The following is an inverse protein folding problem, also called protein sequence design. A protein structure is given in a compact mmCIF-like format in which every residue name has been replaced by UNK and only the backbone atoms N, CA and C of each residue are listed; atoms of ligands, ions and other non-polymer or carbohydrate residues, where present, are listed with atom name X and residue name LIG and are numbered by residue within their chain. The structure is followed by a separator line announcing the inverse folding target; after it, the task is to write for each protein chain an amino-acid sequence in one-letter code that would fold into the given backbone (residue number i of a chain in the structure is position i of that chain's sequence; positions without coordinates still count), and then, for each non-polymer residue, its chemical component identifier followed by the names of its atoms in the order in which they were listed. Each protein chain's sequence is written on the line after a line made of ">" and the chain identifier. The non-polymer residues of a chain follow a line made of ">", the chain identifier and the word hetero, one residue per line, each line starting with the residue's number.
data_IF_303065899056
#
_entry.id   IF_303065899056
#
_cell.length_a   1.000
_cell.length_b   1.000
_cell.length_c   1.000
_cell.angle_alpha   90.00
_cell.angle_beta   90.00
_cell.angle_gamma   90.00
#
_symmetry.space_group_name_H-M   'P 1'
#
loop_
_entity.id
_entity.type
_entity.pdbx_description
1 polymer ?
#
# COMPACT_ATOMS: atom_id res chain seq x y z
N UNK A 1 -2.37 3.27 -0.21
CA UNK A 1 -3.01 2.68 -0.67
C UNK A 1 -3.23 1.02 -0.35
N UNK A 2 -1.93 0.45 -0.92
CA UNK A 2 -1.80 -0.66 -0.59
C UNK A 2 -1.74 -1.23 0.69
N UNK A 3 -1.27 -1.00 1.71
CA UNK A 3 -1.79 -1.22 2.88
C UNK A 3 -2.89 -1.36 3.41
N UNK A 4 -3.87 0.09 2.87
CA UNK A 4 -5.10 -0.02 3.26
C UNK A 4 -6.13 -1.26 2.99
N UNK A 5 -5.30 -1.33 1.52
CA UNK A 5 -6.33 -2.31 1.06
C UNK A 5 -5.97 -4.14 1.45
N UNK A 6 -4.99 -4.23 2.27
CA UNK A 6 -4.25 -5.48 2.92
C UNK A 6 -5.79 -5.39 4.37
N UNK A 7 -5.40 -4.30 5.15
CA UNK A 7 -5.93 -3.96 6.15
C UNK A 7 -7.85 -3.96 6.37
N UNK A 8 -8.38 -3.47 5.11
CA UNK A 8 -10.11 -3.42 4.83
C UNK A 8 -9.94 -4.72 4.63
N UNK A 9 -9.60 -5.55 3.78
CA UNK A 9 -9.87 -6.67 2.80
C UNK A 9 -9.44 -7.76 4.20
N UNK A 10 -8.88 -7.79 5.19
CA UNK A 10 -8.40 -8.42 6.16
C UNK A 10 -9.54 -8.49 7.07
N UNK A 11 -10.08 -6.60 7.43
CA UNK A 11 -11.12 -6.51 8.35
C UNK A 11 -12.12 -6.79 7.77
N UNK A 12 -12.54 -7.20 6.73
CA UNK A 12 -13.56 -7.62 5.81
C UNK A 12 -13.79 -9.24 6.01
N UNK A 13 -12.95 -9.62 6.31
CA UNK A 13 -12.97 -11.49 6.57
C UNK A 13 -13.37 -11.31 7.91
N UNK A 14 -13.06 -10.77 8.71
CA UNK A 14 -13.66 -10.56 10.60
C UNK A 14 -14.88 -10.65 10.58
N UNK A 15 -15.73 -9.28 9.85
CA UNK A 15 -16.98 -9.20 10.41
C UNK A 15 -17.92 -8.94 8.72
N UNK A 16 -17.51 -9.20 8.00
CA UNK A 16 -18.22 -8.76 6.82
C UNK A 16 -19.00 -7.48 6.45
N UNK A 17 -17.91 -6.52 6.97
CA UNK A 17 -18.60 -5.10 6.51
C UNK A 17 -18.95 -4.64 5.46
N UNK A 18 -19.58 -4.18 4.86
CA UNK A 18 -19.64 -3.63 3.47
C UNK A 18 -18.93 -2.47 3.22
N UNK A 19 -18.56 -1.65 4.14
CA UNK A 19 -18.20 -0.54 4.36
C UNK A 19 -16.58 -1.01 3.86
N UNK A 20 -15.54 -1.85 4.47
CA UNK A 20 -14.44 -2.07 4.26
C UNK A 20 -13.97 -2.87 2.78
N UNK A 21 -15.55 -3.73 2.49
CA UNK A 21 -15.37 -4.12 0.91
C UNK A 21 -15.87 -2.63 0.43
N UNK A 22 -16.50 -1.39 -0.04
CA UNK A 22 -16.65 -0.61 -0.47
C UNK A 22 -14.94 0.31 -0.73
N UNK A 23 -14.51 0.35 0.03
CA UNK A 23 -13.00 0.88 0.49
C UNK A 23 -11.99 0.48 -0.22
N UNK A 24 -12.09 -0.94 -0.46
CA UNK A 24 -10.98 -1.51 -1.22
C UNK A 24 -11.35 -1.21 -2.35
N UNK A 25 -12.51 -1.81 -3.42
CA UNK A 25 -13.03 -1.33 -4.52
C UNK A 25 -12.50 -0.01 -4.94
N UNK A 26 -13.05 1.08 -3.98
CA UNK A 26 -12.56 2.41 -4.27
C UNK A 26 -11.48 2.69 -4.63
N UNK A 27 -10.36 2.17 -3.79
CA UNK A 27 -8.72 2.22 -3.68
C UNK A 27 -8.49 1.36 -4.98
N UNK A 28 -8.60 0.26 -5.02
CA UNK A 28 -8.31 -0.57 -6.31
C UNK A 28 -9.03 0.17 -7.65
N UNK A 29 -9.95 0.70 -7.44
CA UNK A 29 -9.99 1.34 -9.16
C UNK A 29 -9.12 2.66 -9.24
N UNK A 30 -9.45 3.49 -8.32
CA UNK A 30 -8.23 4.66 -8.45
C UNK A 30 -6.76 4.04 -8.75
N UNK A 31 -6.12 2.50 -8.37
CA UNK A 31 -4.92 2.31 -9.00
C UNK A 31 -5.17 1.82 -10.64
N UNK A 32 -5.88 1.12 -10.44
CA UNK A 32 -6.39 0.85 -12.09
C UNK A 32 -6.22 2.27 -12.57
N UNK A 33 -6.88 3.14 -12.54
CA UNK A 33 -7.50 4.29 -13.38
C UNK A 33 -6.06 5.28 -13.33
N UNK A 34 -5.43 5.72 -12.37
CA UNK A 34 -4.59 6.65 -12.00
C UNK A 34 -2.98 6.01 -12.05
N UNK A 35 -2.69 4.92 -11.39
CA UNK A 35 -1.28 4.69 -11.03
C UNK A 35 -1.06 2.96 -11.63
N UNK A 36 -2.40 2.91 -12.40
CA UNK A 36 -1.46 1.15 -13.61
C UNK A 36 -0.52 1.71 -14.77
N UNK A 37 0.46 0.71 -14.87
CA UNK A 37 1.05 0.48 -16.34
C UNK A 37 0.62 -0.59 -16.77
N UNK A 38 0.70 -0.20 -18.30
CA UNK A 38 0.65 -1.55 -19.13
C UNK A 38 0.72 -2.79 -19.07
N UNK A 39 2.02 -2.93 -18.35
CA UNK A 39 3.08 -4.21 -18.37
C UNK A 39 2.99 -5.06 -17.16
N UNK A 40 1.65 -4.44 -16.36
CA UNK A 40 1.47 -5.32 -14.65
C UNK A 40 1.50 -4.08 -13.77
N UNK A 41 3.05 -3.16 -14.02
CA UNK A 41 3.03 -2.64 -13.12
C UNK A 41 2.47 -1.48 -12.40
N UNK A 42 3.09 -1.10 -11.15
CA UNK A 42 2.11 0.23 -11.11
C UNK A 42 3.38 1.30 -10.74
N UNK A 43 2.85 2.13 -10.98
CA UNK A 43 3.66 4.08 -10.36
C UNK A 43 3.69 3.87 -9.62
N UNK A 44 4.43 5.07 -9.27
CA UNK A 44 4.95 5.89 -7.60
C UNK A 44 4.08 6.33 -6.88
N UNK A 45 3.36 7.63 -7.15
CA UNK A 45 2.80 8.61 -7.25
C UNK A 45 2.12 9.65 -7.88
N UNK A 46 1.26 10.23 -8.00
CA UNK A 46 0.72 11.69 -8.20
C UNK A 46 1.19 12.80 -7.50
N UNK A 47 1.77 13.82 -8.17
CA UNK A 47 2.36 15.09 -7.61
C UNK A 47 1.50 15.78 -6.75
N UNK A 48 1.70 16.08 -5.69
CA UNK A 48 0.82 16.98 -4.78
C UNK A 48 0.39 18.02 -5.53
N UNK A 49 1.21 18.83 -5.85
CA UNK A 49 1.22 20.10 -7.02
C UNK A 49 0.33 19.92 -8.38
N UNK A 50 -0.99 20.90 -9.00
CA UNK A 50 -1.38 20.74 -10.30
C UNK A 50 -1.77 22.15 -10.49
N UNK A 51 -2.00 22.36 -11.80
CA UNK A 51 -1.84 24.10 -12.23
C UNK A 51 -3.22 24.35 -11.31
N UNK A 52 -3.22 25.25 -10.51
CA UNK A 52 -5.06 26.01 -10.94
C UNK A 52 -5.59 26.56 -12.13
N UNK A 53 -6.62 27.83 -11.81
CA UNK A 53 -7.18 28.13 -12.74
C UNK A 53 -6.66 29.58 -13.76
N UNK A 54 -5.30 29.76 -12.71
CA UNK A 54 -4.42 31.04 -13.48
C UNK A 54 -3.67 30.09 -13.87
N UNK A 55 -2.99 28.89 -14.03
CA UNK A 55 -1.73 28.38 -14.84
C UNK A 55 -0.70 28.04 -13.78
N UNK A 56 -1.13 28.38 -12.21
CA UNK A 56 0.09 28.49 -11.41
C UNK A 56 0.06 26.96 -10.63
N UNK A 57 1.42 26.53 -10.35
CA UNK A 57 0.99 25.53 -9.39
C UNK A 57 1.16 25.57 -8.17
N UNK A 58 -0.23 24.86 -7.27
CA UNK A 58 -0.91 24.99 -6.29
C UNK A 58 -1.18 23.41 -5.54
N UNK A 59 -0.68 23.41 -4.43
CA UNK A 59 -0.89 21.99 -3.71
C UNK A 59 -2.63 21.86 -3.80
N UNK A 60 -3.04 20.76 -4.04
CA UNK A 60 -4.01 20.42 -3.81
C UNK A 60 -4.97 20.59 -4.80
N UNK A 61 -4.67 21.84 -6.05
CA UNK A 61 -5.33 22.62 -6.60
C UNK A 61 -6.61 21.46 -7.65
N UNK A 62 -6.16 20.07 -8.01
CA UNK A 62 -6.78 19.60 -8.73
C UNK A 62 -7.85 18.81 -8.17
N UNK A 63 -8.24 18.70 -6.62
CA UNK A 63 -8.86 17.71 -5.98
C UNK A 63 -9.70 18.73 -4.87
N UNK A 64 -9.56 19.63 -4.13
CA UNK A 64 -10.33 20.94 -4.01
C UNK A 64 -11.39 21.82 -4.58
N UNK A 65 -12.19 22.04 -4.01
CA UNK A 65 -13.22 23.08 -4.51
C UNK A 65 -13.82 23.77 -4.13
N UNK A 66 -14.04 25.20 -4.57
CA UNK A 66 -14.42 26.46 -4.41
C UNK A 66 -16.20 26.44 -3.99
N UNK A 67 -16.74 27.13 -2.88
CA UNK A 67 -18.35 27.18 -2.74
C UNK A 67 -18.84 27.25 -4.10
N UNK A 68 -18.53 28.13 -5.11
CA UNK A 68 -19.23 28.95 -6.08
C UNK A 68 -19.15 28.41 -7.52
N UNK A 69 -17.99 27.12 -7.03
CA UNK A 69 -18.37 25.84 -8.43
C UNK A 69 -19.08 24.77 -7.99
N UNK A 70 -18.89 24.52 -6.73
CA UNK A 70 -20.22 23.43 -6.15
C UNK A 70 -21.59 23.74 -6.38
N UNK A 71 -22.12 24.94 -5.68
CA UNK A 71 -23.28 25.34 -6.38
C UNK A 71 -23.63 25.70 -8.04
N UNK A 72 -22.40 25.83 -8.53
CA UNK A 72 -23.02 25.67 -10.10
C UNK A 72 -23.20 24.49 -10.62
N UNK A 73 -22.32 23.36 -10.24
CA UNK A 73 -22.39 21.99 -10.70
C UNK A 73 -23.70 21.56 -9.83
N UNK A 74 -23.93 21.88 -8.89
CA UNK A 74 -24.62 20.75 -8.21
C UNK A 74 -26.02 21.67 -8.25
N UNK A 75 -26.34 23.01 -7.76
CA UNK A 75 -27.76 23.50 -8.54
C UNK A 75 -28.23 23.51 -6.76
N UNK A 76 -29.48 22.60 -7.04
CA UNK A 76 -30.55 22.71 -6.57
C UNK A 76 -30.26 21.62 -4.68
N UNK A 77 -29.51 20.85 -5.40
CA UNK A 77 -28.76 19.75 -4.65
C UNK A 77 -27.16 20.26 -3.15
N UNK A 78 -27.30 21.89 -3.78
CA UNK A 78 -26.20 22.00 -3.50
C UNK A 78 -26.33 22.40 -1.69
N UNK A 79 -26.82 22.31 -1.06
CA UNK A 79 -27.64 22.44 -0.03
C UNK A 79 -27.03 21.43 0.77
N UNK A 80 -27.78 20.12 0.66
CA UNK A 80 -27.92 19.25 1.08
C UNK A 80 -26.36 18.41 1.09
N UNK A 81 -25.46 18.21 -0.27
CA UNK A 81 -24.15 18.21 -0.69
C UNK A 81 -23.43 18.93 0.51
N UNK A 82 -23.64 20.12 0.86
CA UNK A 82 -22.72 21.16 1.43
C UNK A 82 -22.80 20.84 3.09
N UNK A 83 -24.16 20.17 3.44
CA UNK A 83 -24.19 19.62 4.88
C UNK A 83 -23.37 17.98 5.17
N UNK A 84 -23.61 16.82 3.73
CA UNK A 84 -22.84 15.97 4.01
C UNK A 84 -21.22 15.67 3.73
N UNK A 85 -20.83 17.18 3.16
CA UNK A 85 -19.36 16.81 3.01
C UNK A 85 -19.03 17.91 3.64
N UNK A 86 -19.32 18.54 4.82
CA UNK A 86 -18.93 19.86 5.56
C UNK A 86 -18.15 20.55 4.46
N UNK A 87 -19.18 21.23 3.84
CA UNK A 87 -18.45 22.53 3.32
C UNK A 87 -18.80 23.99 4.00
N UNK A 88 -18.01 24.21 5.32
CA UNK A 88 -17.97 24.78 6.34
C UNK A 88 -16.23 24.62 7.33
N UNK A 89 -16.27 25.53 8.47
CA UNK A 89 -14.63 25.31 8.61
C UNK A 89 -14.27 24.24 9.23
N UNK A 90 -14.85 22.93 9.38
CA UNK A 90 -14.42 21.91 9.29
C UNK A 90 -13.82 21.47 7.58
N UNK A 91 -14.09 21.27 6.79
CA UNK A 91 -14.07 21.23 5.56
C UNK A 91 -13.28 22.34 4.85
N UNK A 92 -12.89 23.47 5.60
CA UNK A 92 -12.22 24.60 4.88
C UNK A 92 -10.27 23.61 4.70
N UNK A 93 -10.00 24.47 3.35
CA UNK A 93 -8.67 24.18 3.53
C UNK A 93 -7.94 25.38 3.18
N UNK A 94 -7.64 25.91 2.39
CA UNK A 94 -6.96 27.59 2.31
C UNK A 94 -7.57 28.27 1.04
N UNK A 95 -7.49 29.67 1.20
CA UNK A 95 -7.59 30.24 -0.05
C UNK A 95 -9.68 29.96 -0.97
N UNK A 96 -10.29 29.68 0.18
CA UNK A 96 -11.55 29.34 0.28
C UNK A 96 -11.67 28.14 -0.76
N UNK A 97 -10.80 27.15 -0.48
CA UNK A 97 -11.22 25.78 -1.31
C UNK A 97 -11.56 25.06 -0.01
N UNK A 98 -12.68 23.90 -0.23
CA UNK A 98 -12.68 22.93 0.56
C UNK A 98 -12.61 21.62 0.31
N UNK A 99 -12.05 20.56 1.28
CA UNK A 99 -11.56 19.07 1.09
C UNK A 99 -13.19 18.41 1.31
N UNK A 100 -13.62 17.50 0.58
CA UNK A 100 -14.82 16.58 1.02
C UNK A 100 -14.51 15.70 1.79
N UNK A 101 -15.24 16.20 2.85
CA UNK A 101 -14.84 15.43 4.37
C UNK A 101 -16.43 14.62 4.47
N UNK A 102 -16.59 13.48 5.31
CA UNK A 102 -17.79 13.10 6.18
C UNK A 102 -17.70 12.99 7.53
N UNK A 103 -17.98 13.33 8.20
CA UNK A 103 -17.88 13.31 9.29
C UNK A 103 -18.94 12.14 10.78
N UNK A 104 -20.15 11.61 9.69
CA UNK A 104 -20.96 10.49 9.94
C UNK A 104 -21.67 9.77 9.31
N UNK A 105 -22.02 8.79 9.20
CA UNK A 105 -22.77 7.50 8.46
C UNK A 105 -22.99 7.86 7.99
N UNK A 106 -23.51 7.58 6.47
CA UNK A 106 -24.53 7.39 5.52
C UNK A 106 -26.20 7.59 6.28
N UNK A 107 -26.10 6.79 7.09
CA UNK A 107 -27.03 6.05 8.29
C UNK A 107 -27.61 7.38 8.72
N UNK A 108 -26.83 8.07 9.51
CA UNK A 108 -27.13 9.13 10.40
C UNK A 108 -27.43 10.55 9.64
N UNK A 109 -26.63 10.71 8.45
CA UNK A 109 -26.95 11.66 7.67
C UNK A 109 -28.49 11.56 7.33
N UNK A 110 -28.66 10.76 6.81
CA UNK A 110 -30.12 10.39 5.82
C UNK A 110 -30.96 10.24 7.03
N UNK A 111 -30.74 9.64 8.36
CA UNK A 111 -31.84 9.37 9.26
C UNK A 111 -32.02 11.44 10.17
N UNK A 112 -31.06 11.88 9.80
CA UNK A 112 -31.40 13.41 10.52
C UNK A 112 -31.46 14.74 9.38
N UNK A 113 -31.91 13.95 8.22
CA UNK A 113 -32.07 14.73 7.25
C UNK A 113 -33.41 14.45 6.40
N UNK A 114 -33.85 13.14 7.07
CA UNK A 114 -35.30 12.96 7.00
C UNK A 114 -36.09 12.42 5.46
N UNK A 115 -34.04 11.87 4.91
CA UNK A 115 -34.05 10.96 4.11
C UNK A 115 -34.01 9.26 3.79
N UNK A 116 -34.70 8.38 2.96
CA UNK A 116 -34.22 7.55 2.61
C UNK A 116 -32.76 6.77 2.17
N UNK A 117 -32.65 5.65 3.08
CA UNK A 117 -31.11 5.78 3.11
C UNK A 117 -30.59 5.66 1.31
N UNK A 118 -31.77 5.01 1.00
CA UNK A 118 -31.34 4.71 -0.57
C UNK A 118 -31.62 5.89 -1.72
N UNK A 119 -32.11 6.68 -1.25
CA UNK A 119 -32.19 7.74 -1.69
C UNK A 119 -31.40 8.86 -1.58
N UNK A 120 -30.38 8.92 -0.73
CA UNK A 120 -29.07 9.22 -0.54
C UNK A 120 -27.90 8.97 -1.10
N UNK A 121 -27.71 7.33 -0.89
CA UNK A 121 -26.99 7.10 -2.06
C UNK A 121 -26.87 7.16 -3.43
N UNK A 122 -28.03 7.23 -3.97
CA UNK A 122 -28.15 7.44 -5.55
C UNK A 122 -27.93 9.12 -5.23
N UNK A 123 -28.17 9.85 -5.22
CA UNK A 123 -27.59 11.37 -4.93
C UNK A 123 -26.14 11.33 -4.87
N UNK A 124 -25.52 10.81 -3.57
CA UNK A 124 -24.14 10.42 -3.30
C UNK A 124 -23.64 10.25 -5.10
N UNK A 125 -23.77 9.07 -5.45
CA UNK A 125 -23.79 8.89 -6.71
C UNK A 125 -23.25 9.59 -8.24
N UNK A 126 -24.68 10.48 -7.91
CA UNK A 126 -24.62 11.29 -8.83
C UNK A 126 -24.08 12.45 -8.57
N UNK A 127 -23.91 13.31 -7.46
CA UNK A 127 -22.45 13.86 -6.88
C UNK A 127 -21.41 13.50 -7.26
N UNK A 128 -20.71 12.32 -7.01
CA UNK A 128 -19.31 11.95 -7.63
C UNK A 128 -19.48 12.27 -8.46
N UNK A 129 -20.40 11.78 -9.85
CA UNK A 129 -20.42 11.60 -10.78
C UNK A 129 -20.10 12.89 -11.35
N UNK A 130 -20.81 14.00 -11.38
CA UNK A 130 -21.14 15.39 -11.70
C UNK A 130 -19.31 16.23 -11.40
N UNK A 131 -19.18 15.79 -10.07
CA UNK A 131 -17.52 16.61 -9.15
C UNK A 131 -16.39 15.49 -10.55
N UNK A 132 -16.57 14.43 -10.50
CA UNK A 132 -15.61 13.57 -11.45
C UNK A 132 -15.60 14.34 -13.19
N UNK A 133 -16.24 14.47 -13.49
CA UNK A 133 -16.44 15.02 -15.00
C UNK A 133 -16.16 16.15 -14.81
N UNK A 134 -16.46 17.12 -13.79
CA UNK A 134 -16.30 18.47 -13.72
C UNK A 134 -14.31 18.61 -13.37
N UNK A 135 -13.96 17.65 -12.88
CA UNK A 135 -12.61 17.53 -12.35
C UNK A 135 -11.73 17.35 -13.36
N UNK A 136 -12.41 16.13 -13.95
CA UNK A 136 -11.33 15.48 -15.23
C UNK A 136 -11.09 16.49 -16.40
N UNK A 137 -11.81 17.74 -16.61
CA UNK A 137 -11.33 19.07 -17.14
C UNK A 137 -10.18 20.06 -17.01
N UNK A 138 -9.77 19.26 -15.78
CA UNK A 138 -8.59 20.19 -14.68
C UNK A 138 -7.27 19.73 -15.09
N UNK A 139 -6.61 20.15 -14.76
CA UNK A 139 -4.86 19.83 -15.54
C UNK A 139 -4.69 18.79 -14.45
N UNK A 140 -4.40 17.50 -14.60
CA UNK A 140 -3.77 16.17 -13.46
C UNK A 140 -2.63 16.99 -13.14
N UNK A 141 -2.12 16.98 -12.06
CA UNK A 141 -0.88 16.19 -11.14
C UNK A 141 0.37 15.31 -12.42
N UNK A 142 1.21 15.77 -12.07
CA UNK A 142 2.30 15.00 -13.20
C UNK A 142 2.15 13.54 -11.96
N UNK A 143 2.52 12.45 -13.13
CA UNK A 143 2.78 10.93 -12.63
C UNK A 143 4.13 10.67 -12.57
N UNK A 144 4.42 10.86 -11.61
CA UNK A 144 6.30 9.69 -11.45
C UNK A 144 5.48 8.54 -11.44
N UNK A 145 5.99 8.45 -13.11
CA UNK A 145 5.91 7.20 -13.80
C UNK A 145 7.77 6.12 -13.02
N UNK A 146 7.95 6.14 -11.87
CA UNK A 146 9.10 5.51 -11.46
C UNK A 146 8.04 3.90 -10.87
N UNK A 147 8.74 3.12 -10.91
CA UNK A 147 8.33 1.56 -10.53
C UNK A 147 8.86 1.56 -9.40
N UNK A 148 8.53 1.12 -8.11
CA UNK A 148 9.77 0.63 -6.97
C UNK A 148 9.28 -0.48 -6.80
N UNK A 149 10.63 -1.34 -6.50
CA UNK A 149 10.39 -2.60 -6.06
C UNK A 149 9.49 -3.10 -5.04
N UNK A 150 9.49 -2.23 -4.08
CA UNK A 150 9.35 -2.26 -2.88
C UNK A 150 7.08 -1.92 -2.55
N UNK A 151 7.64 -1.21 -3.36
CA UNK A 151 5.68 -0.10 -3.59
C UNK A 151 4.83 -1.24 -4.09
N UNK A 152 5.21 -1.72 -5.42
CA UNK A 152 4.88 -2.79 -6.12
C UNK A 152 4.39 -4.54 -5.37
N UNK A 153 5.69 -4.77 -4.46
CA UNK A 153 5.23 -5.76 -3.82
C UNK A 153 4.61 -5.60 -2.96
N UNK A 154 4.02 -3.91 -2.45
CA UNK A 154 3.00 -4.19 -1.47
C UNK A 154 1.46 -4.23 -1.88
N UNK A 155 1.81 -3.74 -2.80
CA UNK A 155 0.20 -3.21 -4.18
C UNK A 155 0.12 -5.00 -4.76
N UNK A 156 0.69 -5.92 -4.68
CA UNK A 156 0.91 -7.44 -5.17
C UNK A 156 0.20 -7.98 -4.14
N UNK A 157 0.92 -7.90 -2.29
CA UNK A 157 0.39 -8.30 -1.09
C UNK A 157 -1.09 -7.54 -0.84
N UNK A 158 -1.61 -6.39 -1.50
CA UNK A 158 -2.96 -6.08 -1.43
C UNK A 158 -3.55 -6.58 -2.24
N UNK A 159 -3.56 -7.09 -3.14
CA UNK A 159 -4.25 -8.04 -4.25
C UNK A 159 -4.46 -9.50 -4.44
N UNK A 160 -3.48 -9.70 -3.39
CA UNK A 160 -3.71 -11.35 -2.71
C UNK A 160 -4.68 -11.25 -1.74
N UNK A 161 -4.39 -9.91 -0.79
CA UNK A 161 -5.33 -10.02 0.58
C UNK A 161 -6.46 -9.72 -0.17
N UNK A 162 -6.61 -9.17 -0.83
CA UNK A 162 -8.29 -9.01 -1.76
C UNK A 162 -9.18 -10.21 -2.22
N UNK A 163 -7.81 -10.85 -3.30
CA UNK A 163 -8.61 -11.90 -3.64
C UNK A 163 -9.11 -13.51 -2.55
N UNK A 164 -8.06 -13.31 -1.52
CA UNK A 164 -8.15 -14.05 -0.59
C UNK A 164 -9.86 -13.39 0.43
N UNK A 165 -9.61 -12.41 0.49
CA UNK A 165 -11.32 -11.26 0.90
C UNK A 165 -12.61 -11.43 0.05
N UNK A 166 -12.28 -11.51 -0.91
CA UNK A 166 -13.92 -11.62 -2.07
C UNK A 166 -13.63 -12.56 -3.14
N UNK A 167 -12.67 -13.31 -2.89
CA UNK A 167 -12.63 -14.34 -4.49
C UNK A 167 -12.47 -14.47 -6.02
N UNK A 168 -12.44 -12.83 -6.21
CA UNK A 168 -12.93 -12.51 -7.49
C UNK A 168 -11.51 -12.83 -8.06
N UNK A 169 -11.25 -13.94 -9.03
CA UNK A 169 -10.60 -14.13 -9.93
C UNK A 169 -9.11 -13.08 -11.15
N UNK A 170 -9.86 -11.86 -10.88
CA UNK A 170 -9.70 -10.88 -11.66
C UNK A 170 -8.47 -10.16 -10.30
N UNK A 171 -8.63 -10.34 -9.05
CA UNK A 171 -7.15 -9.86 -8.25
C UNK A 171 -6.01 -10.75 -8.55
N UNK A 172 -6.49 -12.01 -8.25
CA UNK A 172 -5.53 -12.94 -8.58
C UNK A 172 -4.68 -12.73 -9.61
N UNK A 173 -4.92 -12.45 -10.90
CA UNK A 173 -4.85 -12.80 -12.20
C UNK A 173 -3.78 -11.08 -12.10
N UNK A 174 -4.16 -9.70 -11.43
CA UNK A 174 -3.52 -8.59 -11.33
C UNK A 174 -2.23 -8.92 -10.61
N UNK A 175 -2.59 -9.77 -9.02
CA UNK A 175 -0.89 -10.17 -8.38
C UNK A 175 -0.26 -11.11 -9.53
N UNK A 176 -0.43 -11.77 -10.36
CA UNK A 176 0.29 -12.68 -10.89
C UNK A 176 1.21 -11.55 -12.36
N UNK A 177 0.13 -11.05 -12.73
CA UNK A 177 1.54 -9.93 -13.71
C UNK A 177 1.84 -8.91 -12.64
N UNK A 178 1.65 -8.57 -11.90
CA UNK A 178 2.61 -8.20 -11.62
C UNK A 178 3.66 -8.61 -10.63
N UNK A 179 3.52 -9.83 -9.95
CA UNK A 179 4.48 -10.72 -9.95
C UNK A 179 5.63 -10.74 -11.13
N UNK A 180 5.02 -11.07 -12.27
CA UNK A 180 5.61 -11.71 -13.41
C UNK A 180 6.26 -10.26 -13.69
N UNK A 181 6.08 -8.96 -13.96
CA UNK A 181 6.78 -8.00 -14.29
C UNK A 181 7.95 -7.76 -13.09
N UNK A 182 7.41 -7.61 -11.90
CA UNK A 182 8.99 -7.66 -10.91
C UNK A 182 10.50 -8.79 -11.03
N UNK A 183 9.78 -10.08 -11.58
CA UNK A 183 10.90 -11.03 -11.88
C UNK A 183 11.12 -10.68 -13.00
N UNK A 184 10.55 -10.45 -14.03
CA UNK A 184 11.14 -10.15 -15.53
C UNK A 184 12.14 -9.07 -15.13
N UNK A 185 11.58 -8.25 -14.73
CA UNK A 185 12.35 -6.49 -14.75
C UNK A 185 13.22 -6.11 -13.30
N UNK A 186 13.22 -6.37 -12.09
CA UNK A 186 13.96 -5.77 -10.89
C UNK A 186 14.59 -7.24 -10.71
N UNK A 187 14.43 -8.56 -11.07
CA UNK A 187 15.45 -9.54 -10.57
C UNK A 187 16.65 -9.62 -11.36
N UNK A 188 18.35 -9.22 -10.79
CA UNK A 188 19.59 -9.27 -11.37
C UNK A 188 19.54 -10.93 -11.89
N UNK A 189 20.62 -11.04 -12.70
CA UNK A 189 21.23 -12.29 -13.05
C UNK A 189 22.10 -13.15 -11.69
N UNK A 190 22.32 -12.24 -11.18
CA UNK A 190 23.27 -13.15 -10.14
C UNK A 190 22.20 -12.83 -8.40
N UNK A 191 20.92 -12.78 -9.10
CA UNK A 191 20.17 -13.48 -8.06
C UNK A 191 19.89 -12.23 -6.79
N UNK A 192 20.29 -11.14 -7.06
CA UNK A 192 19.75 -9.51 -6.09
C UNK A 192 18.94 -8.92 -7.40
N UNK A 193 17.75 -7.85 -6.92
CA UNK A 193 16.72 -6.87 -6.99
C UNK A 193 17.53 -5.31 -7.34
N UNK A 194 16.90 -5.20 -8.30
CA UNK A 194 16.91 -3.77 -8.47
C UNK A 194 16.01 -2.72 -7.99
N UNK A 195 16.63 -1.54 -7.27
CA UNK A 195 15.02 -1.09 -6.27
C UNK A 195 13.76 -0.58 -7.61
N UNK A 196 14.38 0.27 -8.64
CA UNK A 196 13.47 0.87 -9.13
C UNK A 196 13.57 0.47 -10.87
N UNK A 197 12.50 0.43 -11.68
CA UNK A 197 12.40 0.93 -12.86
C UNK A 197 12.11 1.99 -13.58
N UNK A 198 12.36 2.62 -14.49
CA UNK A 198 12.00 3.98 -15.55
C UNK A 198 12.28 3.40 -16.69
N UNK A 199 11.48 3.69 -18.09
CA UNK A 199 12.10 3.68 -19.27
C UNK A 199 12.91 2.64 -19.58
N UNK A 200 12.09 1.78 -18.97
CA UNK A 200 13.11 0.51 -19.89
C UNK A 200 14.34 -0.18 -19.20
N UNK A 201 14.79 0.58 -17.97
CA UNK A 201 16.15 0.63 -17.51
C UNK A 201 15.62 -0.05 -15.74
N UNK A 202 16.24 -0.51 -15.07
CA UNK A 202 16.54 -0.69 -13.74
C UNK A 202 17.78 -0.28 -13.23
N UNK A 203 18.15 0.14 -12.33
CA UNK A 203 19.77 1.18 -12.29
C UNK A 203 20.02 1.76 -10.57
N UNK A 204 19.31 0.97 -9.67
CA UNK A 204 19.49 1.67 -8.45
C UNK A 204 19.58 -0.25 -7.92
N UNK A 205 20.80 -0.37 -7.17
CA UNK A 205 20.76 -1.69 -6.37
C UNK A 205 19.76 -1.13 -5.48
N UNK A 206 18.70 -2.67 -4.70
CA UNK A 206 17.80 -2.76 -3.87
C UNK A 206 17.90 -2.72 -2.70
N UNK A 207 17.68 -1.71 -1.57
CA UNK A 207 17.64 -1.86 -0.05
C UNK A 207 16.72 -3.17 0.45
N UNK A 208 16.81 -3.58 1.91
CA UNK A 208 16.28 -4.88 2.20
C UNK A 208 14.79 -4.69 2.27
N UNK A 209 14.54 -3.44 2.88
CA UNK A 209 12.69 -3.27 2.34
C UNK A 209 12.24 -3.79 1.13
N UNK A 210 13.38 -3.85 -0.08
CA UNK A 210 12.55 -4.39 -1.44
C UNK A 210 12.57 -5.73 -1.48
N UNK A 211 13.68 -6.31 -1.15
CA UNK A 211 13.75 -7.56 -0.82
C UNK A 211 12.23 -7.99 0.49
N UNK A 212 12.65 -7.67 1.32
CA UNK A 212 11.68 -8.06 2.28
C UNK A 212 9.63 -7.83 1.76
N UNK A 213 9.70 -7.02 1.23
CA UNK A 213 8.42 -6.97 0.77
C UNK A 213 7.87 -8.05 -0.19
N UNK A 214 8.92 -8.13 -1.12
CA UNK A 214 8.71 -9.06 -2.55
C UNK A 214 8.91 -10.41 -1.96
N UNK A 215 9.34 -10.78 -0.83
CA UNK A 215 9.41 -11.99 -0.61
C UNK A 215 8.26 -12.19 0.27
N UNK A 216 7.56 -11.22 1.07
CA UNK A 216 6.52 -11.58 1.82
C UNK A 216 5.23 -11.82 0.88
N UNK A 217 5.28 -10.60 -0.73
CA UNK A 217 4.12 -10.88 -1.24
C UNK A 217 4.00 -12.40 -2.08
N UNK A 218 4.97 -12.65 -2.30
CA UNK A 218 5.61 -14.22 -3.08
C UNK A 218 5.30 -15.40 -2.70
N UNK A 219 5.29 -15.11 -1.13
CA UNK A 219 5.22 -16.49 -0.18
C UNK A 219 3.48 -16.43 0.03
N UNK A 220 3.26 -15.02 0.03
CA UNK A 220 0.98 -14.87 -0.10
C UNK A 220 0.48 -15.32 -1.30
N UNK A 221 1.43 -15.20 -2.39
CA UNK A 221 0.86 -15.56 -3.58
C UNK A 221 0.81 -16.55 -3.83
N UNK A 222 2.15 -17.48 -3.50
CA UNK A 222 1.83 -18.87 -3.39
C UNK A 222 1.02 -19.47 -2.54
N UNK A 223 0.39 -19.13 -1.40
CA UNK A 223 -0.34 -19.44 -0.68
C UNK A 223 -1.73 -19.41 -1.34
N UNK A 224 -2.10 -19.03 -2.55
CA UNK A 224 -3.24 -18.76 -3.28
C UNK A 224 -3.43 -19.48 -4.41
N UNK A 225 -2.07 -19.30 -5.42
CA UNK A 225 -2.04 -20.37 -6.65
C UNK A 225 -1.41 -21.47 -6.68
N UNK A 226 -0.89 -22.21 -5.17
CA UNK A 226 -0.22 -23.29 -4.89
C UNK A 226 1.24 -23.46 -5.95
N UNK A 227 1.78 -22.34 -6.85
CA UNK A 227 2.82 -22.49 -7.93
C UNK A 227 4.03 -22.13 -6.77
N UNK A 228 4.87 -23.18 -6.47
CA UNK A 228 5.80 -23.31 -6.26
C UNK A 228 7.01 -22.32 -6.73
N UNK A 229 7.26 -22.27 -8.32
CA UNK A 229 8.08 -21.10 -8.38
C UNK A 229 8.30 -19.96 -7.47
N UNK A 230 7.14 -19.17 -6.61
CA UNK A 230 6.85 -18.19 -6.24
C UNK A 230 7.88 -18.94 -4.82
N UNK A 231 7.53 -19.53 -4.32
CA UNK A 231 8.30 -20.19 -2.90
C UNK A 231 9.56 -20.39 -2.89
N UNK A 232 9.70 -21.14 -4.15
CA UNK A 232 11.40 -21.27 -4.22
C UNK A 232 12.56 -19.95 -4.47
N UNK A 233 11.70 -19.20 -5.18
CA UNK A 233 12.55 -17.66 -5.52
C UNK A 233 12.26 -16.48 -4.11
N UNK A 234 11.74 -17.17 -3.07
CA UNK A 234 11.52 -16.50 -2.35
C UNK A 234 12.43 -17.29 -1.33
N UNK A 235 12.89 -18.40 -1.26
CA UNK A 235 13.98 -18.84 -0.60
C UNK A 235 15.37 -17.96 -1.22
N UNK A 236 15.41 -18.43 -2.56
CA UNK A 236 16.80 -17.88 -3.69
C UNK A 236 17.00 -16.35 -2.65
N UNK A 237 16.03 -14.98 -2.65
CA UNK A 237 16.02 -14.17 -1.99
C UNK A 237 16.39 -13.61 -0.76
N UNK A 238 16.23 -14.91 -0.13
CA UNK A 238 16.43 -14.88 1.50
C UNK A 238 17.88 -15.25 1.31
N UNK A 239 18.23 -16.36 0.63
CA UNK A 239 19.53 -16.78 0.47
C UNK A 239 20.84 -15.21 0.43
N UNK A 240 20.02 -14.44 -0.91
CA UNK A 240 20.58 -13.63 -1.56
C UNK A 240 21.12 -12.55 -0.36
N UNK A 241 19.83 -12.19 0.63
CA UNK A 241 19.96 -11.29 1.73
C UNK A 241 20.88 -11.95 3.05
N UNK A 242 20.71 -12.95 3.19
CA UNK A 242 21.62 -13.63 4.36
C UNK A 242 23.41 -13.18 4.08
N UNK A 243 23.81 -13.38 2.64
CA UNK A 243 25.05 -13.14 2.19
C UNK A 243 25.52 -11.87 2.15
N UNK A 244 24.07 -10.57 1.67
CA UNK A 244 24.61 -9.28 1.65
C UNK A 244 24.14 -8.52 2.28
N UNK A 245 23.30 -8.90 3.32
CA UNK A 245 22.43 -7.88 4.29
C UNK A 245 22.67 -8.04 5.63
N UNK A 246 23.00 -9.60 6.16
CA UNK A 246 23.10 -9.90 7.64
C UNK A 246 24.43 -9.90 8.22
N UNK A 247 24.38 -9.07 9.37
CA UNK A 247 25.25 -8.68 10.22
C UNK A 247 25.25 -10.06 11.10
N UNK A 248 26.41 -10.93 11.68
CA UNK A 248 26.48 -11.83 11.89
C UNK A 248 26.40 -11.16 13.92
N UNK A 249 26.81 -10.16 13.84
CA UNK A 249 27.28 -9.80 14.99
C UNK A 249 26.25 -9.15 15.81
N UNK A 250 25.17 -8.69 15.30
CA UNK A 250 23.74 -8.15 15.80
C UNK A 250 22.66 -9.16 15.72
N UNK A 251 22.87 -10.07 14.83
CA UNK A 251 21.36 -11.17 14.23
C UNK A 251 20.55 -10.42 14.01
N UNK A 252 20.82 -9.36 12.78
CA UNK A 252 20.45 -8.36 11.98
C UNK A 252 20.59 -7.84 10.83
N UNK A 253 19.91 -7.70 10.17
CA UNK A 253 19.95 -7.01 8.35
C UNK A 253 20.22 -5.62 8.87
N UNK A 254 21.06 -5.48 7.91
CA UNK A 254 21.29 -3.90 7.83
C UNK A 254 20.34 -3.61 6.62
N UNK A 255 19.77 -2.54 6.56
CA UNK A 255 18.98 -1.46 5.38
C UNK A 255 19.88 -1.70 4.22
N UNK A 256 21.20 -1.27 3.73
CA UNK A 256 21.57 -1.32 2.26
C UNK A 256 22.83 -2.44 2.08
N UNK A 257 23.24 -3.08 1.36
CA UNK A 257 23.95 -4.40 0.44
C UNK A 257 25.40 -3.89 1.10
N UNK A 258 26.08 -5.33 1.14
CA UNK A 258 27.65 -5.12 1.86
C UNK A 258 28.19 -5.00 0.54
N UNK A 259 27.80 -4.74 -0.89
CA UNK A 259 28.01 -4.52 -2.36
C UNK A 259 28.13 -2.41 -2.52
N UNK A 260 27.17 -1.86 -1.96
CA UNK A 260 27.22 -0.77 -1.55
C UNK A 260 28.18 -0.22 -0.94
N UNK A 261 29.59 -0.07 -1.53
CA UNK A 261 30.68 0.45 -1.21
C UNK A 261 31.22 1.97 -1.15
N UNK A 262 30.06 3.00 -1.23
CA UNK A 262 29.62 4.55 -0.79
C UNK A 262 29.62 4.86 0.25
N UNK A 263 28.95 4.02 1.00
CA UNK A 263 28.16 3.99 2.55
C UNK A 263 29.89 4.25 3.66
N UNK A 264 28.94 5.41 4.14
CA UNK A 264 30.22 5.63 5.35
C UNK A 264 29.61 4.95 6.75
N UNK A 265 28.28 4.52 7.21
CA UNK A 265 27.65 3.81 7.61
C UNK A 265 26.61 2.40 7.14
N UNK A 266 26.35 1.58 7.97
CA UNK A 266 24.86 0.71 7.27
C UNK A 266 24.14 1.06 8.73
N UNK A 267 22.91 0.76 8.42
CA UNK A 267 22.17 1.21 9.39
C UNK A 267 21.00 -0.23 9.52
N UNK A 268 20.27 -0.58 10.82
CA UNK A 268 19.45 -1.33 10.95
C UNK A 268 18.30 -0.76 11.22
N UNK A 269 17.17 -1.30 10.21
CA UNK A 269 15.99 -0.89 10.76
C UNK A 269 15.51 -1.53 11.58
N UNK A 270 14.70 -1.38 12.35
CA UNK A 270 13.91 -2.39 13.34
C UNK A 270 12.59 -1.66 13.87
N UNK A 271 12.33 -0.45 13.72
CA UNK A 271 11.39 -0.29 14.16
C UNK A 271 10.25 0.39 12.89
N UNK A 272 9.13 -0.16 12.95
CA UNK A 272 8.04 0.02 12.66
C UNK A 272 7.28 1.76 12.19
N UNK A 273 7.25 2.24 10.94
CA UNK A 273 6.92 3.55 10.57
C UNK A 273 5.65 3.46 9.69
N UNK A 274 5.58 4.35 8.66
CA UNK A 274 4.46 4.68 7.85
C UNK A 274 4.55 2.71 7.44
N UNK A 275 5.71 2.12 6.98
CA UNK A 275 5.69 0.92 6.20
C UNK A 275 6.27 0.31 8.16
N UNK A 276 5.79 -1.25 7.77
CA UNK A 276 6.90 -1.91 8.83
C UNK A 276 7.65 -2.27 8.06
N UNK A 277 9.27 -1.97 9.18
CA UNK A 277 11.02 -2.10 9.24
C UNK A 277 10.73 -3.09 8.30
N UNK A 278 11.70 -3.33 8.02
CA UNK A 278 12.46 -4.11 6.83
C UNK A 278 12.69 -5.75 7.49
N UNK A 279 13.57 -5.50 8.88
CA UNK A 279 14.02 -6.36 9.35
C UNK A 279 12.61 -7.05 10.33
N UNK A 280 11.54 -6.58 10.53
CA UNK A 280 10.45 -7.18 10.71
C UNK A 280 9.87 -7.78 10.13
N UNK A 281 9.50 -7.09 8.68
CA UNK A 281 8.71 -8.15 7.68
C UNK A 281 10.16 -9.58 7.36
N UNK A 282 11.42 -9.11 7.29
CA UNK A 282 12.48 -10.35 7.21
C UNK A 282 12.12 -11.39 8.21
N UNK A 283 12.29 -11.22 9.83
CA UNK A 283 11.71 -12.28 10.81
C UNK A 283 10.49 -12.97 10.41
N UNK A 284 9.35 -11.95 10.02
CA UNK A 284 8.28 -12.73 9.40
C UNK A 284 8.40 -13.65 8.23
N UNK A 285 9.15 -13.28 7.48
CA UNK A 285 9.39 -14.47 6.47
C UNK A 285 10.06 -15.36 7.01
N UNK A 286 11.43 -14.96 7.35
CA UNK A 286 12.20 -16.27 7.93
C UNK A 286 11.02 -17.40 8.48
N UNK A 287 10.86 -17.16 9.71
CA UNK A 287 9.31 -17.94 10.05
C UNK A 287 8.37 -18.78 9.46
N UNK A 288 7.80 -18.06 8.56
CA UNK A 288 6.78 -18.63 7.28
C UNK A 288 7.51 -19.50 6.22
N UNK A 289 8.37 -18.83 5.48
CA UNK A 289 9.09 -19.81 5.03
C UNK A 289 10.09 -21.03 5.41
N UNK A 290 10.93 -20.82 6.66
CA UNK A 290 11.02 -22.06 7.48
C UNK A 290 10.28 -23.07 7.82
N UNK A 291 8.92 -22.64 7.92
CA UNK A 291 7.61 -24.09 8.36
C UNK A 291 7.78 -24.43 7.02
N UNK A 292 7.57 -23.27 5.67
CA UNK A 292 6.88 -23.67 4.44
C UNK A 292 8.31 -25.07 3.83
N UNK A 293 9.56 -24.79 3.77
CA UNK A 293 10.88 -25.28 3.53
C UNK A 293 11.29 -26.76 4.85
N UNK A 294 10.51 -26.82 6.05
CA UNK A 294 11.40 -27.32 6.88
C UNK A 294 12.29 -27.06 7.33
N UNK A 295 12.83 -25.70 7.24
CA UNK A 295 14.19 -24.70 7.26
C UNK A 295 14.24 -24.52 8.97
N UNK A 296 15.16 -25.43 9.93
CA UNK A 296 15.15 -25.08 11.30
C UNK A 296 15.89 -23.64 11.71
N UNK A 297 16.71 -23.34 10.09
CA UNK A 297 17.95 -22.53 10.75
C UNK A 297 16.81 -21.45 10.18
N UNK A 298 16.45 -21.11 9.79
CA UNK A 298 15.61 -19.93 9.12
C UNK A 298 14.47 -19.51 10.50
N UNK A 299 14.04 -20.21 10.93
CA UNK A 299 12.94 -19.79 12.67
C UNK A 299 13.83 -19.98 12.93
N UNK A 300 14.69 -20.08 13.47
CA UNK A 300 16.22 -19.75 14.56
C UNK A 300 16.16 -18.44 14.42
N UNK A 301 16.92 -17.86 13.64
CA UNK A 301 17.28 -16.76 12.98
C UNK A 301 15.96 -15.81 13.01
N UNK A 302 14.53 -16.00 12.70
CA UNK A 302 13.51 -15.60 12.85
C UNK A 302 13.31 -15.05 14.80
N UNK A 303 13.00 -16.07 15.53
CA UNK A 303 13.29 -16.25 16.94
C UNK A 303 14.59 -15.30 17.59
N UNK A 304 15.59 -15.40 17.04
CA UNK A 304 16.84 -14.68 17.42
C UNK A 304 16.58 -13.04 17.25
N UNK A 305 15.93 -12.43 15.96
CA UNK A 305 15.76 -11.61 15.56
C UNK A 305 15.01 -10.64 16.43
N UNK A 306 13.76 -11.58 16.74
CA UNK A 306 13.07 -10.89 18.07
C UNK A 306 13.32 -10.85 19.07
N UNK A 307 14.43 -12.05 20.10
CA UNK A 307 14.60 -11.94 21.00
C UNK A 307 15.60 -10.61 21.39
N UNK A 308 16.43 -10.55 20.04
CA UNK A 308 17.16 -9.22 20.60
C UNK A 308 16.14 -8.08 20.60
N UNK A 309 15.18 -7.59 20.47
CA UNK A 309 14.11 -6.62 20.71
C UNK A 309 13.30 -6.54 21.66
N UNK A 310 13.19 -7.68 22.81
CA UNK A 310 12.15 -7.91 23.80
C UNK A 310 11.97 -7.10 24.30
N UNK A 311 12.92 -6.23 24.97
CA UNK A 311 13.27 -5.27 25.92
C UNK A 311 12.32 -4.03 24.90
N UNK A 312 12.75 -3.65 23.84
CA UNK A 312 12.50 -2.59 23.11
C UNK A 312 10.87 -2.62 22.73
N UNK A 313 10.13 -3.82 22.65
CA UNK A 313 8.52 -3.97 22.28
C UNK A 313 8.45 -4.49 23.36
N UNK A 314 8.56 -4.51 24.53
CA UNK A 314 7.91 -4.25 25.76
C UNK A 314 7.88 -2.65 26.33
N UNK A 315 8.57 -1.74 25.72
CA UNK A 315 8.64 -0.25 26.29
C UNK A 315 7.89 0.65 25.53
N UNK A 316 8.30 0.30 24.34
CA UNK A 316 7.14 0.96 23.50
C UNK A 316 6.45 -0.24 21.91
N UNK A 317 4.98 -0.64 22.01
CA UNK A 317 4.93 -1.70 21.64
C UNK A 317 4.37 -1.29 20.24
N UNK A 318 3.86 -0.27 20.45
CA UNK A 318 3.35 0.44 18.64
C UNK A 318 4.61 0.82 17.82
N UNK A 319 5.75 1.39 18.44
CA UNK A 319 6.82 0.86 16.95
C UNK A 319 7.16 -0.67 17.18
N UNK A 320 6.53 -1.22 17.11
CA UNK A 320 6.84 -2.94 17.03
C UNK A 320 5.64 -3.68 16.68
N UNK A 321 4.73 -3.43 15.86
CA UNK A 321 3.44 -4.03 15.64
C UNK A 321 3.07 -5.27 15.24
N UNK A 322 4.25 -4.87 13.86
CA UNK A 322 4.95 -6.15 12.72
C UNK A 322 5.79 -7.29 13.38
N UNK A 323 6.50 -7.08 14.33
CA UNK A 323 7.02 -7.99 15.14
C UNK A 323 6.01 -8.95 16.70
N UNK A 324 5.30 -7.81 17.01
CA UNK A 324 4.32 -8.58 17.99
C UNK A 324 3.01 -9.40 16.81
N UNK A 325 3.13 -8.99 15.87
CA UNK A 325 2.47 -10.29 14.73
C UNK A 325 3.44 -11.21 14.78
N UNK A 326 4.41 -11.47 14.76
CA UNK A 326 5.42 -12.35 14.98
C UNK A 326 5.45 -13.29 16.53
N UNK A 327 5.39 -12.43 17.24
CA UNK A 327 5.13 -12.97 18.95
C UNK A 327 3.92 -13.83 18.76
N UNK A 328 2.45 -13.68 17.83
CA UNK A 328 1.18 -14.28 17.95
C UNK A 328 1.10 -15.37 17.32
N UNK A 329 2.45 -15.39 16.35
CA UNK A 329 3.04 -16.97 15.46
C UNK A 329 3.76 -17.97 16.19
N UNK A 330 4.36 -17.23 17.19
CA UNK A 330 4.88 -18.27 18.06
C UNK A 330 4.39 -18.80 19.11
N UNK A 331 3.40 -17.92 19.08
CA UNK A 331 2.81 -18.85 20.62
C UNK A 331 1.49 -19.30 20.33
N UNK A 332 0.73 -19.64 19.61
CA UNK A 332 -0.10 -20.17 18.61
C UNK A 332 0.28 -21.64 18.08
#
# INVERSE_FOLDING_TARGET
>A
NAQLVSLYSKAYQLNQNELYKKQVLEILSFIDQELSANEGAFYSSLDADSKNSKGELEEGAYYVWTEAELKTLLKGDYKLFAAYYNINDYGYWKNNHYVLIRNQSEQQFAKKNELELGELKEKVKTWKSILNQARNKRQKPNLDDKVLTSWNALMLQGYVDAYKAFGNSAYLKRAIENADFLIENQLRKDGGLNRNFKNGKSTINAYLEDYATLIQSLISLHEVSLDERYLQLSKNLVDYTVVHFYDNTSSMFFYTSGEDKNLIARKTEVIDGVISSSNSIMANNLFKLGHYLYDTKMIDMSKQMLHNLSSNIYENSLGFANWLHLVTNLTN
#
